data_IF_701785102200
#
_entry.id   IF_701785102200
#
_cell.length_a   1.000
_cell.length_b   1.000
_cell.length_c   1.000
_cell.angle_alpha   90.00
_cell.angle_beta   90.00
_cell.angle_gamma   90.00
#
_symmetry.space_group_name_H-M   'P 1'
#
loop_
_entity.id
_entity.type
_entity.pdbx_description
1 polymer ?
#
# COMPACT_ATOMS: atom_id res chain seq x y z
N UNK A 1 34.97 44.65 -68.08
CA UNK A 1 33.82 44.53 -66.72
C UNK A 1 34.12 43.71 -66.07
N UNK A 2 34.06 44.16 -64.60
CA UNK A 2 34.43 43.98 -63.30
C UNK A 2 34.10 42.28 -63.47
N UNK A 3 34.32 41.71 -62.24
CA UNK A 3 34.31 39.91 -61.92
C UNK A 3 35.29 39.70 -61.23
N UNK A 4 35.96 40.10 -59.62
CA UNK A 4 36.81 39.66 -58.73
C UNK A 4 36.18 38.90 -57.69
N UNK A 5 36.62 37.60 -57.70
CA UNK A 5 36.43 36.48 -56.22
C UNK A 5 36.99 35.82 -55.74
N UNK A 6 38.27 36.24 -55.68
CA UNK A 6 39.67 36.10 -55.24
C UNK A 6 39.19 34.83 -53.51
N UNK A 7 40.31 33.76 -53.79
CA UNK A 7 41.43 32.86 -52.59
C UNK A 7 41.08 32.52 -51.62
N UNK A 8 40.81 30.99 -51.15
CA UNK A 8 42.52 30.92 -50.50
C UNK A 8 41.80 29.38 -49.77
N UNK A 9 42.70 28.30 -50.91
CA UNK A 9 44.32 28.10 -50.11
C UNK A 9 44.38 27.22 -49.03
N UNK A 10 45.19 25.95 -50.15
CA UNK A 10 45.63 25.25 -48.94
C UNK A 10 45.09 23.90 -48.58
N UNK A 11 45.41 22.42 -48.56
CA UNK A 11 46.62 22.37 -49.11
C UNK A 11 46.78 21.18 -48.82
N UNK A 12 47.68 20.38 -49.87
CA UNK A 12 48.42 19.16 -50.51
C UNK A 12 48.86 17.99 -49.79
N UNK A 13 48.45 16.94 -49.52
CA UNK A 13 49.03 15.18 -49.29
C UNK A 13 49.43 15.37 -47.74
N UNK A 14 48.77 13.79 -47.42
CA UNK A 14 49.64 12.83 -46.64
C UNK A 14 48.67 11.51 -46.96
N UNK A 15 49.92 10.61 -47.63
CA UNK A 15 48.85 9.25 -47.74
C UNK A 15 48.98 8.40 -46.01
N UNK A 16 48.28 7.40 -46.26
CA UNK A 16 48.63 6.05 -44.74
C UNK A 16 48.14 6.09 -44.31
N UNK A 17 47.57 4.59 -44.41
CA UNK A 17 46.84 3.75 -42.91
C UNK A 17 46.29 4.26 -42.01
N UNK A 18 44.76 3.45 -41.85
CA UNK A 18 44.45 1.87 -41.62
C UNK A 18 43.23 1.65 -41.95
N UNK A 19 42.66 0.52 -41.92
CA UNK A 19 41.51 0.01 -42.02
C UNK A 19 40.81 -0.38 -41.03
N UNK A 20 40.43 0.63 -40.21
CA UNK A 20 39.32 0.64 -39.13
C UNK A 20 38.05 -0.14 -39.30
N UNK A 21 38.16 -1.74 -38.78
CA UNK A 21 36.92 -1.68 -38.97
C UNK A 21 35.65 -1.43 -38.23
N UNK A 22 34.36 -0.84 -38.63
CA UNK A 22 33.77 -0.63 -37.25
C UNK A 22 33.21 -1.98 -36.78
N UNK A 23 33.84 -1.59 -35.17
CA UNK A 23 33.17 -2.91 -34.03
C UNK A 23 31.49 -2.53 -34.50
N UNK A 24 30.40 -3.75 -34.03
CA UNK A 24 29.30 -3.27 -33.96
C UNK A 24 29.23 -2.64 -32.27
N UNK A 25 28.30 -2.09 -32.79
CA UNK A 25 28.23 -0.75 -31.13
C UNK A 25 26.73 -1.95 -31.11
N UNK A 26 26.91 -2.78 -30.35
CA UNK A 26 25.74 -3.72 -29.47
C UNK A 26 25.04 -2.89 -28.37
N UNK A 27 23.88 -2.14 -29.09
CA UNK A 27 23.11 -1.33 -28.00
C UNK A 27 22.19 -2.38 -27.72
N UNK A 28 23.25 -3.23 -26.38
CA UNK A 28 22.08 -3.88 -25.35
C UNK A 28 21.04 -2.44 -24.86
N UNK A 29 19.60 -2.90 -25.26
CA UNK A 29 18.19 -2.25 -24.52
C UNK A 29 18.19 -3.58 -23.71
N UNK A 30 18.70 -2.54 -22.74
CA UNK A 30 18.11 -3.61 -21.13
C UNK A 30 16.74 -3.23 -21.29
N UNK A 31 16.01 -3.88 -21.16
CA UNK A 31 14.23 -4.12 -21.36
C UNK A 31 14.21 -4.41 -19.79
N UNK A 32 14.54 -3.55 -18.91
CA UNK A 32 13.60 -4.09 -17.91
C UNK A 32 12.27 -4.74 -17.91
N UNK A 33 11.84 -5.90 -17.51
CA UNK A 33 10.14 -6.90 -17.51
C UNK A 33 9.69 -5.97 -17.02
N UNK A 34 8.41 -5.52 -17.30
CA UNK A 34 7.23 -4.66 -16.76
C UNK A 34 7.37 -5.57 -15.73
N UNK A 35 6.90 -4.58 -15.09
CA UNK A 35 6.31 -4.81 -13.35
C UNK A 35 5.44 -5.94 -13.56
N UNK A 36 5.14 -7.14 -12.38
CA UNK A 36 4.09 -8.11 -12.78
C UNK A 36 2.63 -7.59 -12.04
N UNK A 37 2.47 -5.84 -11.57
CA UNK A 37 1.67 -5.65 -11.28
C UNK A 37 1.38 -4.41 -11.78
N UNK A 38 0.17 -3.77 -12.24
CA UNK A 38 -0.22 -2.64 -12.46
C UNK A 38 0.42 -1.10 -11.91
N UNK A 39 0.87 -0.29 -11.91
CA UNK A 39 1.41 0.81 -11.26
C UNK A 39 0.09 1.86 -11.48
N UNK A 40 -0.29 2.76 -10.44
CA UNK A 40 -1.22 3.70 -10.24
C UNK A 40 -1.79 3.88 -8.54
N UNK A 41 -2.96 3.75 -8.54
CA UNK A 41 -3.05 3.95 -7.38
C UNK A 41 -3.73 2.42 -6.96
N UNK A 42 -3.38 1.88 -6.27
CA UNK A 42 -3.61 0.44 -5.22
C UNK A 42 -4.53 0.65 -4.29
N UNK A 43 -5.28 -0.15 -3.76
CA UNK A 43 -6.42 -0.07 -2.67
C UNK A 43 -5.79 -2.04 -1.73
N UNK A 44 -5.63 -1.27 -0.31
CA UNK A 44 -6.07 -2.36 0.57
C UNK A 44 -7.40 -2.26 0.92
N UNK A 45 -8.06 -3.46 0.76
CA UNK A 45 -9.57 -3.45 1.56
C UNK A 45 -9.11 -4.54 2.59
N UNK A 46 -9.16 -4.01 4.40
CA UNK A 46 -9.42 -4.31 5.31
C UNK A 46 -10.93 -4.18 5.67
N UNK A 47 -11.12 -5.47 5.98
CA UNK A 47 -12.29 -6.29 6.90
C UNK A 47 -11.59 -6.54 8.19
N UNK A 48 -12.33 -6.28 9.16
CA UNK A 48 -12.19 -6.38 10.64
C UNK A 48 -13.32 -6.97 11.54
N UNK A 49 -12.98 -7.79 11.89
CA UNK A 49 -14.15 -8.71 12.86
C UNK A 49 -13.24 -8.53 14.65
N UNK A 50 -14.83 -8.69 15.71
CA UNK A 50 -14.45 -8.93 16.60
C UNK A 50 -15.76 -8.78 18.05
N UNK A 51 -15.61 -9.65 18.54
CA UNK A 51 -16.57 -9.87 19.66
C UNK A 51 -16.54 -8.23 20.82
N UNK A 52 -15.15 -8.17 20.62
CA UNK A 52 -15.01 -7.10 22.28
C UNK A 52 -13.23 -6.98 22.18
N UNK A 53 -12.50 -6.24 22.60
CA UNK A 53 -10.96 -5.84 22.78
C UNK A 53 -10.27 -7.33 23.03
N UNK A 54 -10.49 -8.14 24.00
CA UNK A 54 -10.50 -9.52 24.79
C UNK A 54 -10.53 -10.77 23.46
N UNK A 55 -11.54 -11.31 23.00
CA UNK A 55 -12.24 -11.82 22.26
C UNK A 55 -10.58 -11.53 20.49
N UNK A 56 -10.62 -13.13 19.84
CA UNK A 56 -10.06 -13.05 18.56
C UNK A 56 -10.09 -11.61 17.82
N UNK A 57 -9.57 -11.30 16.77
CA UNK A 57 -9.55 -10.24 15.92
C UNK A 57 -9.29 -10.99 14.37
N UNK A 58 -10.41 -11.23 13.50
CA UNK A 58 -10.77 -11.73 12.60
C UNK A 58 -10.22 -10.91 11.38
N UNK A 59 -9.03 -10.75 10.59
CA UNK A 59 -9.17 -10.13 9.95
C UNK A 59 -9.00 -10.57 8.04
N UNK A 60 -9.50 -9.52 6.79
CA UNK A 60 -9.23 -10.26 5.98
C UNK A 60 -8.42 -8.50 5.09
N UNK A 61 -7.55 -9.26 4.59
CA UNK A 61 -6.69 -7.90 3.89
C UNK A 61 -6.87 -8.89 1.98
N UNK A 62 -7.01 -7.55 1.54
CA UNK A 62 -7.52 -7.81 -0.18
C UNK A 62 -6.71 -6.80 -0.71
N UNK A 63 -5.87 -6.98 -1.28
CA UNK A 63 -4.83 -5.74 -2.40
C UNK A 63 -5.31 -5.80 -3.80
N UNK A 64 -5.54 -4.85 -4.38
CA UNK A 64 -5.33 -4.70 -5.32
C UNK A 64 -4.52 -3.49 -5.90
N UNK A 65 -4.28 -4.07 -7.86
CA UNK A 65 -3.17 -2.69 -7.92
C UNK A 65 -3.79 -1.87 -8.87
N UNK A 66 -2.89 -1.09 -9.45
CA UNK A 66 -3.85 0.28 -10.05
C UNK A 66 -4.31 0.24 -11.43
N UNK A 67 -4.86 -1.13 -12.05
CA UNK A 67 -6.24 -1.55 -12.63
C UNK A 67 -7.04 -2.29 -11.83
N UNK A 68 -7.41 -2.10 -10.79
CA UNK A 68 -8.33 -3.50 -9.99
C UNK A 68 -8.20 -4.76 -10.15
N UNK A 69 -6.79 -5.02 -10.61
CA UNK A 69 -7.04 -6.39 -10.35
C UNK A 69 -6.28 -7.22 -8.91
N UNK A 70 -7.26 -8.14 -8.56
CA UNK A 70 -6.59 -8.84 -7.41
C UNK A 70 -5.43 -9.68 -7.29
N UNK A 71 -4.57 -8.62 -6.16
CA UNK A 71 -3.23 -9.43 -6.30
C UNK A 71 -3.54 -10.29 -5.17
N UNK A 72 -3.63 -10.23 -4.00
CA UNK A 72 -4.08 -11.18 -2.58
C UNK A 72 -4.91 -10.72 -2.47
N UNK A 73 -5.17 -11.96 -1.26
CA UNK A 73 -6.44 -12.01 -0.36
C UNK A 73 -6.15 -12.82 0.63
N UNK A 74 -5.95 -12.56 1.67
CA UNK A 74 -5.46 -13.03 2.70
C UNK A 74 -6.66 -12.74 4.20
N UNK A 75 -6.25 -14.31 4.64
CA UNK A 75 -7.19 -14.02 6.16
C UNK A 75 -6.49 -14.53 7.57
N UNK A 76 -6.32 -13.66 8.13
CA UNK A 76 -6.01 -13.56 10.13
C UNK A 76 -6.60 -13.63 10.78
N UNK A 77 -6.35 -14.57 12.08
CA UNK A 77 -6.57 -14.57 13.37
C UNK A 77 -5.63 -14.04 14.33
N UNK A 78 -6.01 -12.88 14.79
CA UNK A 78 -4.94 -12.44 15.47
C UNK A 78 -5.99 -11.65 16.92
N UNK A 79 -4.75 -11.00 17.88
CA UNK A 79 -5.40 -9.98 19.00
C UNK A 79 -5.10 -8.84 18.30
N UNK A 80 -6.13 -7.64 19.04
CA UNK A 80 -5.96 -6.53 18.96
C UNK A 80 -4.10 -6.59 19.86
N UNK A 81 -3.95 -5.40 18.85
CA UNK A 81 -2.12 -5.07 19.08
C UNK A 81 -1.39 -5.59 18.35
N UNK A 82 -1.59 -7.20 17.55
CA UNK A 82 -0.84 -7.79 16.99
C UNK A 82 -0.73 -7.03 15.37
N UNK A 83 0.06 -7.23 14.81
CA UNK A 83 0.35 -6.66 13.03
C UNK A 83 -0.31 -8.18 12.11
N UNK A 84 -0.61 -7.56 10.74
CA UNK A 84 -0.59 -8.28 9.77
C UNK A 84 0.25 -7.89 8.23
N UNK A 85 0.74 -9.02 7.93
CA UNK A 85 2.16 -8.62 6.73
C UNK A 85 1.09 -9.42 5.42
N UNK A 86 1.24 -8.65 4.18
CA UNK A 86 1.26 -9.77 3.14
C UNK A 86 2.33 -9.44 2.53
N UNK A 87 2.57 -10.16 2.21
CA UNK A 87 4.43 -10.61 1.86
C UNK A 87 4.15 -9.98 0.23
N UNK A 88 5.58 -9.06 -0.35
CA UNK A 88 5.91 -8.88 -1.79
C UNK A 88 5.75 -9.83 -2.62
N UNK A 89 5.75 -11.23 -2.01
CA UNK A 89 6.02 -12.46 -2.76
C UNK A 89 4.57 -13.00 -3.29
N UNK A 90 3.10 -12.60 -2.11
CA UNK A 90 2.01 -13.28 -2.28
C UNK A 90 1.42 -12.52 -3.65
N UNK A 91 1.77 -10.62 -2.98
CA UNK A 91 1.08 -9.85 -3.52
C UNK A 91 1.82 -9.08 -4.93
N UNK A 92 2.64 -10.16 -5.08
CA UNK A 92 3.42 -9.30 -6.23
C UNK A 92 4.15 -8.30 -6.50
N UNK A 93 3.72 -7.16 -5.40
CA UNK A 93 4.47 -5.82 -5.25
C UNK A 93 6.20 -5.97 -4.74
N UNK A 94 6.63 -5.41 -5.04
CA UNK A 94 8.22 -4.87 -4.59
C UNK A 94 8.36 -5.23 -3.30
N UNK A 95 7.43 -4.54 -2.01
CA UNK A 95 7.49 -4.50 -0.79
C UNK A 95 6.40 -5.28 -0.04
N UNK A 96 6.59 -5.53 1.21
CA UNK A 96 5.53 -6.06 1.89
C UNK A 96 4.81 -5.31 2.01
N UNK A 97 3.45 -5.31 2.42
CA UNK A 97 2.37 -4.65 3.08
C UNK A 97 2.42 -4.96 4.45
N UNK A 98 2.06 -4.48 5.57
CA UNK A 98 2.03 -4.39 7.14
C UNK A 98 1.51 -3.36 7.20
N UNK A 99 0.32 -4.23 8.41
CA UNK A 99 -0.99 -3.96 8.90
C UNK A 99 -0.98 -3.48 10.05
N UNK A 100 -0.46 -2.90 11.43
CA UNK A 100 -0.46 -2.68 12.74
C UNK A 100 -2.22 -2.65 13.05
N UNK A 101 -2.60 -3.39 14.04
CA UNK A 101 -3.87 -2.93 14.54
C UNK A 101 -3.45 -2.59 15.90
N UNK A 102 -3.73 -1.05 16.13
CA UNK A 102 -3.52 -0.48 17.57
C UNK A 102 -4.15 -0.52 18.61
N UNK A 103 -3.82 -0.87 19.87
CA UNK A 103 -4.64 -0.59 21.30
C UNK A 103 -4.80 0.46 21.56
N UNK A 104 -4.99 1.72 20.97
CA UNK A 104 -4.80 3.10 20.98
C UNK A 104 -5.76 3.84 20.03
N UNK A 105 -6.46 5.06 20.45
CA UNK A 105 -7.26 5.69 19.78
C UNK A 105 -6.06 6.61 19.43
N UNK A 106 -6.09 7.53 18.22
CA UNK A 106 -5.20 8.78 18.19
C UNK A 106 -5.44 9.97 18.82
N UNK A 107 -6.43 9.68 19.94
CA UNK A 107 -6.37 11.10 20.97
C UNK A 107 -6.22 10.65 22.44
N UNK A 108 -4.79 11.26 22.15
CA UNK A 108 -3.98 11.60 23.97
C UNK A 108 -4.49 12.80 23.81
N UNK A 109 -5.72 12.12 24.52
CA UNK A 109 -6.95 13.44 25.13
C UNK A 109 -6.08 13.64 27.02
N UNK A 110 -5.42 14.54 27.12
CA UNK A 110 -4.80 15.10 28.12
C UNK A 110 -6.22 15.24 29.58
N UNK A 111 -5.62 13.87 30.14
CA UNK A 111 -6.44 13.61 31.41
C UNK A 111 -6.39 14.96 32.19
N UNK A 112 -8.21 15.49 32.15
CA UNK A 112 -8.39 16.19 33.12
C UNK A 112 -8.39 15.90 34.42
N UNK A 113 -7.57 16.19 35.51
CA UNK A 113 -7.58 15.48 36.83
C UNK A 113 -9.42 16.03 37.65
N UNK A 114 -9.87 14.60 36.89
CA UNK A 114 -11.28 14.34 37.92
C UNK A 114 -11.41 13.96 39.14
N UNK A 115 -11.38 14.89 40.13
CA UNK A 115 -11.50 14.28 41.38
C UNK A 115 -13.02 13.87 41.83
N UNK A 116 -12.91 12.48 41.62
CA UNK A 116 -14.11 11.79 41.73
C UNK A 116 -13.84 10.08 41.61
N UNK A 117 -14.30 9.03 42.27
CA UNK A 117 -14.44 7.53 42.23
C UNK A 117 -13.63 7.60 40.62
N UNK A 118 -12.92 6.50 40.36
CA UNK A 118 -12.13 6.19 38.92
C UNK A 118 -13.67 5.85 38.09
N UNK A 119 -13.04 6.38 36.83
CA UNK A 119 -14.20 5.67 35.72
C UNK A 119 -14.17 4.62 35.42
N UNK A 120 -15.23 3.70 35.24
CA UNK A 120 -15.04 2.17 34.73
C UNK A 120 -14.40 2.85 33.18
N UNK A 121 -13.47 2.19 33.04
CA UNK A 121 -12.80 2.63 32.00
C UNK A 121 -13.31 1.82 30.32
N UNK A 122 -14.60 2.15 30.37
CA UNK A 122 -15.23 1.56 28.55
C UNK A 122 -13.85 1.90 27.84
N UNK A 123 -13.34 0.60 27.28
CA UNK A 123 -12.12 0.38 26.42
C UNK A 123 -13.08 0.72 25.03
N UNK A 124 -13.15 1.89 24.56
CA UNK A 124 -13.85 2.34 23.10
C UNK A 124 -12.63 1.68 21.90
N UNK A 125 -12.78 0.40 22.00
CA UNK A 125 -11.71 -0.40 20.86
C UNK A 125 -12.16 -0.44 19.58
N UNK A 126 -13.66 -0.20 19.14
CA UNK A 126 -13.83 0.34 17.75
C UNK A 126 -13.86 1.60 16.89
N UNK A 127 -12.98 2.29 18.33
CA UNK A 127 -12.14 3.78 17.95
C UNK A 127 -10.97 3.36 17.56
N UNK A 128 -9.86 2.36 18.00
CA UNK A 128 -8.85 1.77 17.85
C UNK A 128 -8.07 2.00 16.08
N UNK A 129 -6.92 2.83 15.86
CA UNK A 129 -6.37 2.95 14.79
C UNK A 129 -5.56 2.18 14.20
N UNK A 130 -5.81 1.79 12.91
CA UNK A 130 -4.79 1.07 12.04
C UNK A 130 -3.46 1.75 11.64
N UNK A 131 -2.12 1.75 11.84
CA UNK A 131 -1.53 1.84 10.93
C UNK A 131 -1.14 1.11 9.88
N UNK A 132 -0.83 1.61 8.41
CA UNK A 132 -0.44 0.87 7.16
C UNK A 132 0.60 1.22 6.82
N UNK A 133 1.87 0.47 6.56
CA UNK A 133 2.82 1.19 5.38
C UNK A 133 2.60 -0.14 4.50
N UNK A 134 3.16 0.16 3.07
CA UNK A 134 3.13 -0.46 2.18
C UNK A 134 4.81 0.09 1.67
N UNK A 135 5.95 -0.36 1.16
CA UNK A 135 7.26 -0.26 0.83
C UNK A 135 7.74 1.48 1.24
N UNK A 136 8.01 2.28 0.94
CA UNK A 136 8.52 4.04 1.68
C UNK A 136 7.48 4.62 1.63
N UNK A 137 5.91 4.19 1.98
CA UNK A 137 4.66 5.33 2.53
C UNK A 137 3.86 4.00 3.70
N UNK A 138 3.70 5.30 4.53
CA UNK A 138 3.05 4.86 6.12
C UNK A 138 1.88 5.90 6.58
N UNK A 139 0.84 5.27 6.84
CA UNK A 139 -0.09 5.87 7.08
C UNK A 139 -0.99 5.44 7.83
N UNK A 140 -2.18 6.64 8.89
CA UNK A 140 -3.05 5.54 9.23
C UNK A 140 -4.30 5.57 9.10
N UNK A 141 -5.73 4.86 9.05
CA UNK A 141 -6.65 4.83 8.91
C UNK A 141 -7.71 6.21 9.01
N UNK A 142 -7.01 6.97 10.21
CA UNK A 142 -7.66 8.50 9.84
C UNK A 142 -7.55 9.30 9.04
N UNK A 143 -6.15 9.01 8.25
CA UNK A 143 -6.00 9.69 6.95
C UNK A 143 -7.16 9.65 5.91
N UNK A 144 -8.22 10.28 6.26
CA UNK A 144 -9.33 10.17 5.00
C UNK A 144 -9.97 11.29 4.15
N UNK A 145 -8.53 11.70 3.96
CA UNK A 145 -9.03 13.12 2.60
C UNK A 145 -8.49 12.54 1.15
N UNK A 146 -9.37 12.32 0.56
CA UNK A 146 -9.68 11.53 -0.78
C UNK A 146 -8.59 12.43 -1.72
N UNK A 147 -8.43 13.96 -1.75
CA UNK A 147 -7.65 14.81 -2.75
C UNK A 147 -6.39 14.17 -2.48
N UNK A 148 -5.85 13.34 -1.30
CA UNK A 148 -4.26 13.08 -1.57
C UNK A 148 -3.68 11.98 -1.20
N UNK A 149 -2.76 11.20 -1.85
CA UNK A 149 -2.56 9.57 -1.28
C UNK A 149 -1.14 9.78 -0.23
N UNK A 150 -1.42 8.78 0.47
CA UNK A 150 -2.18 7.69 0.74
C UNK A 150 -3.70 8.43 1.57
N UNK A 151 -4.52 7.63 1.48
CA UNK A 151 -5.66 7.64 2.30
C UNK A 151 -6.63 6.58 2.41
N UNK A 152 -7.70 6.77 3.84
CA UNK A 152 -8.41 5.66 3.97
C UNK A 152 -9.55 6.02 3.41
N UNK A 153 -10.37 5.36 3.00
CA UNK A 153 -12.18 5.38 3.53
C UNK A 153 -12.98 4.43 4.20
N UNK A 154 -12.81 5.11 5.73
CA UNK A 154 -13.36 3.53 6.56
C UNK A 154 -14.86 3.80 6.52
N UNK A 155 -15.07 2.97 6.46
CA UNK A 155 -16.91 2.69 7.34
C UNK A 155 -17.05 2.56 8.54
N UNK A 156 -18.13 2.27 9.02
CA UNK A 156 -18.28 2.48 10.11
C UNK A 156 -18.71 0.84 10.28
N UNK A 157 -18.54 0.95 11.99
CA UNK A 157 -18.87 -0.61 12.62
C UNK A 157 -20.44 -0.96 12.21
N UNK A 158 -20.21 -2.01 11.53
CA UNK A 158 -21.62 -3.03 11.50
C UNK A 158 -21.85 -4.10 12.68
N UNK A 159 -22.95 -3.97 13.41
CA UNK A 159 -23.05 -4.65 14.34
C UNK A 159 -24.07 -5.82 13.37
N UNK A 160 -24.17 -6.29 12.52
CA UNK A 160 -25.16 -7.33 11.56
C UNK A 160 -25.55 -7.39 10.36
N UNK A 161 -24.30 -7.31 9.25
CA UNK A 161 -24.95 -7.38 8.13
C UNK A 161 -22.97 -8.22 7.65
N UNK A 162 -23.16 -9.65 7.59
CA UNK A 162 -21.48 -10.23 7.74
C UNK A 162 -21.97 -11.29 6.76
N UNK A 163 -22.46 -11.43 5.45
CA UNK A 163 -22.55 -12.81 4.76
C UNK A 163 -21.99 -13.20 4.20
N UNK A 164 -20.85 -12.49 2.95
CA UNK A 164 -19.90 -12.62 2.07
C UNK A 164 -18.45 -12.69 2.53
N UNK A 165 -18.31 -12.95 3.63
CA UNK A 165 -17.06 -13.44 4.10
C UNK A 165 -17.02 -14.22 5.40
N UNK A 166 -18.36 -14.34 5.85
CA UNK A 166 -19.01 -15.79 6.91
C UNK A 166 -17.74 -17.00 6.53
N UNK A 167 -18.53 -17.72 5.50
CA UNK A 167 -17.66 -18.70 5.44
C UNK A 167 -15.93 -19.15 5.28
N UNK A 168 -15.08 -17.86 5.47
CA UNK A 168 -13.97 -18.30 5.94
C UNK A 168 -13.40 -17.58 7.48
N UNK A 169 -14.40 -17.10 7.79
CA UNK A 169 -14.71 -16.74 9.35
C UNK A 169 -15.29 -17.75 10.11
N UNK A 170 -16.36 -18.32 9.89
CA UNK A 170 -16.74 -19.72 10.61
C UNK A 170 -16.05 -20.81 10.44
N UNK A 171 -14.76 -21.06 9.55
CA UNK A 171 -13.75 -21.62 9.51
C UNK A 171 -12.93 -21.31 10.42
N UNK A 172 -12.37 -20.13 10.58
CA UNK A 172 -12.01 -20.13 11.91
C UNK A 172 -12.27 -19.81 12.92
N UNK A 173 -13.66 -20.33 13.40
CA UNK A 173 -14.24 -20.26 14.56
C UNK A 173 -14.82 -18.76 14.92
N UNK A 174 -15.26 -18.15 13.89
CA UNK A 174 -16.34 -16.73 14.28
C UNK A 174 -17.86 -16.80 14.68
N UNK A 175 -18.72 -16.12 15.15
CA UNK A 175 -19.90 -16.23 14.76
C UNK A 175 -20.65 -14.94 13.96
N UNK A 176 -21.61 -15.72 13.45
CA UNK A 176 -22.51 -14.96 12.61
C UNK A 176 -22.72 -12.93 12.93
N UNK A 177 -22.64 -13.07 14.13
CA UNK A 177 -23.48 -11.98 14.50
C UNK A 177 -22.11 -11.17 15.01
N UNK A 178 -20.77 -11.40 14.74
CA UNK A 178 -19.58 -10.19 14.45
C UNK A 178 -20.11 -8.79 14.69
N UNK A 179 -19.23 -7.96 15.63
CA UNK A 179 -19.40 -6.82 14.99
C UNK A 179 -18.18 -6.26 14.06
N UNK A 180 -18.18 -5.69 13.29
CA UNK A 180 -17.42 -5.53 12.07
C UNK A 180 -17.53 -4.35 11.39
N UNK A 181 -16.53 -3.95 10.92
CA UNK A 181 -15.77 -2.81 10.32
C UNK A 181 -15.14 -3.06 8.82
N UNK A 182 -15.23 -2.13 7.48
CA UNK A 182 -14.21 -2.55 6.30
C UNK A 182 -13.72 -0.72 6.13
N UNK A 183 -12.55 -0.92 5.54
CA UNK A 183 -11.97 0.22 4.91
C UNK A 183 -11.50 -0.19 4.09
N UNK A 184 -11.29 0.62 3.10
CA UNK A 184 -10.56 1.04 1.64
C UNK A 184 -9.10 1.80 1.95
N UNK A 185 -8.06 1.48 2.13
CA UNK A 185 -6.75 2.22 1.99
C UNK A 185 -6.33 2.28 0.67
N UNK A 186 -6.01 3.49 0.27
CA UNK A 186 -5.48 3.52 -1.00
C UNK A 186 -3.95 4.36 -0.66
N UNK A 187 -3.00 4.02 -1.86
CA UNK A 187 -1.61 4.23 -1.93
C UNK A 187 -1.06 4.57 -3.44
N UNK A 188 -0.10 5.29 -3.91
CA UNK A 188 0.24 4.91 -5.19
C UNK A 188 1.07 3.79 -4.73
N UNK A 189 0.93 3.31 -6.11
CA UNK A 189 1.78 1.92 -6.87
C UNK A 189 2.21 2.13 -7.84
#
# INVERSE_FOLDING_TARGET
MAGIGTTTSGSVVLAGCEIATPWPIVSTVSTIPPPPYQTGTCDLHVFEASENYAAPLYVQLNVTDGANNLLASQNFQMKWGDNATVSASDSKLPYDIDVDFLRSTSVSSKKKRMVGPPPTNTVHWEDWILAISAGGTSWTDKETDSSNLPYCSVGGWDNGNFWDWLDGVITLGGDEHLPNRQMDCHWAC
#
